data_IF_177436255612
#
_entry.id   IF_177436255612
#
_cell.length_a   1.000
_cell.length_b   1.000
_cell.length_c   1.000
_cell.angle_alpha   90.00
_cell.angle_beta   90.00
_cell.angle_gamma   90.00
#
_symmetry.space_group_name_H-M   'P 1'
#
loop_
_entity.id
_entity.type
_entity.pdbx_description
1 polymer ?
#
# COMPACT_ATOMS: atom_id res chain seq x y z
N UNK A 1 24.34 4.13 23.01
CA UNK A 1 23.02 4.11 21.69
C UNK A 1 22.49 2.35 21.18
N UNK A 2 21.66 2.02 21.87
CA UNK A 2 21.25 0.72 21.84
C UNK A 2 20.70 0.59 20.06
N UNK A 3 21.43 -0.69 19.41
CA UNK A 3 20.82 -1.19 18.50
C UNK A 3 20.16 -2.52 18.75
N UNK A 4 19.42 -2.95 17.50
CA UNK A 4 19.14 -4.65 17.82
C UNK A 4 20.43 -5.29 17.27
N UNK A 5 20.53 -6.37 17.58
CA UNK A 5 21.53 -7.42 17.42
C UNK A 5 21.38 -7.98 15.76
N UNK A 6 20.12 -8.68 15.58
CA UNK A 6 19.59 -8.80 14.59
C UNK A 6 19.65 -7.41 13.47
N UNK A 7 20.05 -6.94 13.92
CA UNK A 7 19.88 -5.55 12.61
C UNK A 7 21.22 -5.45 12.38
N UNK A 8 22.17 -5.14 13.32
CA UNK A 8 23.50 -5.72 13.07
C UNK A 8 23.96 -6.47 12.59
N UNK A 9 23.79 -8.26 12.41
CA UNK A 9 23.77 -8.94 11.95
C UNK A 9 23.73 -8.96 10.51
N UNK A 10 22.76 -8.28 9.81
CA UNK A 10 21.90 -7.80 8.46
C UNK A 10 22.93 -7.03 8.39
N UNK A 11 23.71 -6.05 8.73
CA UNK A 11 24.42 -5.22 8.28
C UNK A 11 26.07 -5.67 7.92
N UNK A 12 26.02 -6.39 8.57
CA UNK A 12 27.88 -7.34 9.05
C UNK A 12 27.91 -8.24 7.65
N UNK A 13 26.08 -8.89 7.28
CA UNK A 13 26.09 -9.65 5.89
C UNK A 13 26.16 -8.84 4.58
N UNK A 14 26.42 -8.13 4.72
CA UNK A 14 26.48 -6.72 3.78
C UNK A 14 24.56 -6.31 3.62
N UNK A 15 24.51 -5.01 3.51
CA UNK A 15 23.11 -4.55 3.64
C UNK A 15 22.60 -4.48 2.14
N UNK A 16 21.47 -5.81 2.08
CA UNK A 16 21.17 -6.22 1.11
C UNK A 16 19.43 -6.41 0.99
N UNK A 17 19.02 -6.31 1.77
CA UNK A 17 17.77 -6.28 2.03
C UNK A 17 17.28 -4.95 2.69
N UNK A 18 15.64 -4.67 2.55
CA UNK A 18 15.17 -3.35 3.46
C UNK A 18 15.07 -3.85 4.84
N UNK A 19 15.59 -2.60 6.02
CA UNK A 19 15.38 -2.62 6.63
C UNK A 19 14.29 -1.15 7.67
N UNK A 20 13.07 -1.93 7.78
CA UNK A 20 12.19 -0.70 8.29
C UNK A 20 13.11 0.22 9.29
N UNK A 21 12.66 1.28 9.24
CA UNK A 21 13.28 2.57 10.68
C UNK A 21 12.34 2.03 11.72
N UNK A 22 11.12 1.16 11.72
CA UNK A 22 10.69 0.72 12.87
C UNK A 22 11.26 0.10 13.82
N UNK A 23 12.34 -0.44 13.39
CA UNK A 23 13.05 -1.33 14.17
C UNK A 23 14.05 -0.37 14.85
N UNK A 24 14.37 0.46 14.41
CA UNK A 24 15.60 1.77 14.75
C UNK A 24 14.80 2.69 15.48
N UNK A 25 13.66 2.74 15.47
CA UNK A 25 13.06 3.87 16.44
C UNK A 25 13.48 3.54 18.55
N UNK A 26 13.36 4.93 18.90
CA UNK A 26 13.75 4.66 20.16
C UNK A 26 12.76 3.87 20.85
N UNK A 27 11.81 3.49 21.15
CA UNK A 27 10.57 2.62 21.50
C UNK A 27 11.22 0.95 20.89
N UNK A 28 11.31 0.82 19.93
CA UNK A 28 11.67 -0.59 19.61
C UNK A 28 12.71 -1.25 20.08
N UNK A 29 14.19 0.06 20.06
CA UNK A 29 15.42 -0.15 20.80
C UNK A 29 15.49 -0.37 22.18
N UNK A 30 14.50 0.18 22.94
CA UNK A 30 14.64 0.02 24.27
C UNK A 30 13.82 -0.78 24.62
N UNK A 31 12.81 -1.74 24.07
CA UNK A 31 12.03 -2.77 24.08
C UNK A 31 13.01 -4.02 24.03
N UNK A 32 13.67 -4.11 22.78
CA UNK A 32 14.92 -5.13 22.32
C UNK A 32 15.99 -5.12 23.18
N UNK A 33 16.00 -3.95 24.13
CA UNK A 33 17.28 -3.98 25.28
C UNK A 33 16.29 -4.76 26.65
N UNK A 34 14.99 -4.72 26.68
CA UNK A 34 14.90 -5.09 28.24
C UNK A 34 14.35 -6.52 27.68
N UNK A 35 14.05 -7.14 26.53
CA UNK A 35 13.63 -8.36 25.84
C UNK A 35 14.06 -8.68 24.55
N UNK A 36 15.02 -9.04 24.79
CA UNK A 36 16.00 -9.56 23.45
C UNK A 36 15.13 -10.40 22.47
N UNK A 37 14.33 -11.52 23.14
CA UNK A 37 13.14 -12.47 22.70
C UNK A 37 12.13 -11.81 21.60
N UNK A 38 11.52 -10.62 22.29
CA UNK A 38 10.79 -10.14 21.63
C UNK A 38 10.99 -9.39 19.99
N UNK A 39 12.39 -9.98 19.42
CA UNK A 39 12.61 -9.39 17.81
C UNK A 39 13.56 -10.48 17.70
N UNK A 40 13.26 -12.13 18.30
CA UNK A 40 13.74 -13.02 18.24
C UNK A 40 13.07 -13.80 17.08
N UNK A 41 13.33 -14.01 15.82
CA UNK A 41 13.45 -14.65 14.33
C UNK A 41 12.74 -16.22 15.12
N UNK A 42 11.47 -16.68 14.46
CA UNK A 42 11.13 -17.83 14.61
C UNK A 42 11.70 -18.88 13.88
N UNK A 43 12.69 -19.74 14.26
CA UNK A 43 13.27 -20.62 13.95
C UNK A 43 12.38 -21.50 13.21
N UNK A 44 12.47 -21.06 11.78
CA UNK A 44 11.39 -22.38 11.13
C UNK A 44 12.36 -23.33 10.72
N UNK A 45 12.25 -24.46 11.73
CA UNK A 45 12.59 -26.20 11.58
C UNK A 45 12.09 -26.60 9.97
N UNK A 46 12.59 -26.48 9.15
CA UNK A 46 12.08 -27.60 7.91
C UNK A 46 12.70 -28.69 7.92
N UNK A 47 11.25 -29.66 7.97
CA UNK A 47 11.53 -30.87 8.61
C UNK A 47 11.60 -31.86 7.51
N UNK A 48 11.95 -31.78 5.85
CA UNK A 48 12.25 -31.89 4.92
C UNK A 48 12.97 -32.78 4.37
N UNK A 49 15.10 -32.76 5.44
CA UNK A 49 15.82 -33.22 5.08
C UNK A 49 16.61 -33.52 6.50
N UNK A 50 16.01 -33.38 7.74
CA UNK A 50 17.06 -33.77 8.73
C UNK A 50 17.79 -32.66 8.89
N UNK A 51 18.25 -31.34 8.47
CA UNK A 51 19.02 -30.20 8.56
C UNK A 51 18.08 -28.80 8.71
N UNK A 52 18.74 -28.69 10.07
CA UNK A 52 18.38 -27.19 10.83
C UNK A 52 18.73 -26.15 10.07
N UNK A 53 18.11 -25.71 9.07
CA UNK A 53 18.08 -24.33 8.49
C UNK A 53 17.73 -23.13 9.22
N UNK A 54 18.57 -22.30 9.36
CA UNK A 54 18.43 -21.09 10.47
C UNK A 54 18.14 -19.90 9.08
N UNK A 55 16.70 -20.25 8.46
CA UNK A 55 16.64 -19.17 7.36
C UNK A 55 15.86 -17.77 8.68
N UNK A 56 16.47 -16.83 8.62
CA UNK A 56 16.12 -15.54 8.79
C UNK A 56 14.90 -14.79 8.32
N UNK A 57 13.64 -14.52 8.93
CA UNK A 57 12.35 -13.99 8.32
C UNK A 57 12.59 -12.25 7.66
N UNK A 58 12.13 -12.36 6.92
CA UNK A 58 12.21 -10.90 6.72
C UNK A 58 11.49 -10.27 7.45
N UNK A 59 12.28 -9.03 8.04
CA UNK A 59 11.78 -7.99 8.66
C UNK A 59 10.29 -7.21 8.68
N UNK A 60 9.42 -7.15 9.58
CA UNK A 60 7.81 -6.91 9.31
C UNK A 60 8.24 -5.46 8.95
N UNK A 61 7.56 -4.94 7.46
CA UNK A 61 7.62 -3.44 7.47
C UNK A 61 5.84 -2.30 7.80
N UNK A 62 5.50 -3.35 9.04
CA UNK A 62 4.59 -2.68 9.57
C UNK A 62 4.40 -1.83 10.43
N UNK A 63 3.98 -0.71 10.22
CA UNK A 63 3.96 0.67 10.82
C UNK A 63 4.69 1.44 10.28
N UNK A 64 5.55 0.79 9.26
CA UNK A 64 6.90 1.96 8.97
C UNK A 64 6.43 3.20 8.29
N UNK A 65 5.44 3.16 7.37
CA UNK A 65 4.66 3.96 6.90
C UNK A 65 3.57 5.27 8.04
N UNK A 66 3.83 5.06 9.25
CA UNK A 66 3.01 5.70 9.82
C UNK A 66 3.89 6.28 10.68
N UNK A 67 5.39 5.85 10.73
CA UNK A 67 6.40 7.09 11.47
C UNK A 67 6.07 8.31 11.30
N UNK A 68 6.09 8.71 12.52
CA UNK A 68 6.02 10.49 12.73
C UNK A 68 7.40 10.99 12.39
N UNK A 69 7.97 12.51 11.90
CA UNK A 69 9.15 12.94 11.48
C UNK A 69 10.08 12.90 12.44
N UNK A 70 9.82 12.82 14.04
CA UNK A 70 10.70 12.74 15.04
C UNK A 70 11.26 11.30 15.04
N UNK A 71 10.60 10.07 14.81
CA UNK A 71 11.15 8.72 15.22
C UNK A 71 11.63 8.48 13.73
N UNK A 72 11.04 8.98 12.83
CA UNK A 72 12.15 8.82 11.75
C UNK A 72 13.51 9.63 11.31
N UNK A 73 13.52 10.72 12.76
CA UNK A 73 15.00 11.30 12.82
C UNK A 73 15.72 10.95 13.70
N UNK A 74 15.33 10.24 14.62
CA UNK A 74 15.72 9.50 16.15
C UNK A 74 16.36 7.81 15.48
N UNK A 75 15.24 7.12 13.82
CA UNK A 75 15.61 6.07 13.72
C UNK A 75 16.76 6.40 12.41
N UNK A 76 17.12 7.20 11.66
CA UNK A 76 18.04 7.82 10.81
C UNK A 76 19.50 7.94 11.35
N UNK A 77 19.19 8.93 12.58
CA UNK A 77 20.53 8.67 13.38
C UNK A 77 21.16 7.40 13.37
N UNK A 78 20.21 6.40 13.61
CA UNK A 78 21.11 4.95 14.26
C UNK A 78 21.55 4.40 12.75
N UNK A 79 20.55 4.32 11.94
CA UNK A 79 20.42 4.18 10.36
C UNK A 79 21.85 4.90 10.18
N UNK A 80 22.53 5.73 9.95
CA UNK A 80 23.87 6.05 8.93
C UNK A 80 24.75 6.29 10.27
N UNK A 81 24.51 5.59 11.26
CA UNK A 81 25.81 5.20 12.07
C UNK A 81 26.61 3.89 11.82
N UNK A 82 25.06 2.98 11.54
CA UNK A 82 25.09 1.35 10.95
C UNK A 82 25.52 1.57 9.47
N UNK A 83 25.62 2.58 8.71
CA UNK A 83 26.10 2.52 7.28
C UNK A 83 27.73 3.13 7.63
N UNK A 84 27.70 3.72 8.24
CA UNK A 84 29.50 4.53 9.01
C UNK A 84 30.03 3.09 9.62
N UNK A 85 29.53 2.81 10.18
CA UNK A 85 30.41 1.30 10.58
C UNK A 85 30.83 0.11 9.49
N UNK A 86 29.39 0.04 9.07
CA UNK A 86 29.48 -1.18 8.47
C UNK A 86 29.50 -1.27 6.68
N UNK A 87 29.40 -0.01 5.96
CA UNK A 87 29.47 0.63 4.70
C UNK A 87 29.78 2.07 4.54
N UNK A 88 31.02 2.32 4.98
CA UNK A 88 31.34 3.83 5.02
C UNK A 88 31.35 4.57 3.25
N UNK A 89 31.50 3.61 2.63
CA UNK A 89 31.91 4.53 1.26
C UNK A 89 30.13 4.56 0.49
N UNK A 90 29.36 4.31 1.67
CA UNK A 90 27.85 4.83 1.13
C UNK A 90 26.89 5.80 2.01
N UNK A 91 28.07 5.99 3.19
CA UNK A 91 27.44 7.15 3.79
C UNK A 91 27.12 8.51 3.33
N UNK A 92 28.00 9.17 2.87
CA UNK A 92 27.77 10.44 2.30
C UNK A 92 26.38 10.35 1.42
N UNK A 93 26.38 9.51 0.48
CA UNK A 93 25.24 9.24 -0.64
C UNK A 93 23.97 9.05 0.47
N UNK A 94 23.44 8.17 1.72
CA UNK A 94 22.34 8.33 2.40
C UNK A 94 22.31 9.45 3.27
N UNK A 95 23.42 10.25 3.33
CA UNK A 95 23.36 11.69 4.50
C UNK A 95 22.55 12.29 3.65
N UNK A 96 23.38 12.74 2.18
CA UNK A 96 22.83 13.75 1.21
C UNK A 96 20.96 13.26 1.58
N UNK A 97 20.79 12.20 0.96
CA UNK A 97 19.09 11.54 1.05
C UNK A 97 18.29 11.83 2.26
N UNK A 98 18.97 12.21 3.68
CA UNK A 98 18.30 12.16 4.68
C UNK A 98 18.17 13.12 5.10
N UNK A 99 19.35 14.36 4.15
CA UNK A 99 19.42 15.78 4.66
C UNK A 99 18.25 16.18 3.53
N UNK A 100 18.38 16.34 2.43
CA UNK A 100 17.14 16.40 1.52
C UNK A 100 15.66 16.18 1.84
N UNK A 101 15.34 15.15 2.50
CA UNK A 101 13.96 14.65 3.54
C UNK A 101 13.76 16.12 4.55
N UNK A 102 14.91 15.85 5.08
CA UNK A 102 14.81 16.35 6.78
C UNK A 102 14.37 18.34 5.91
N UNK A 103 15.56 18.70 5.09
CA UNK A 103 15.13 19.90 4.61
C UNK A 103 14.34 20.35 3.80
N UNK A 104 13.49 19.74 3.35
CA UNK A 104 12.49 20.01 2.56
C UNK A 104 11.82 21.09 3.15
N UNK A 105 11.35 22.21 2.36
CA UNK A 105 10.88 23.32 2.37
C UNK A 105 9.52 22.95 3.11
N UNK A 106 8.84 21.20 1.94
CA UNK A 106 6.70 21.18 2.27
C UNK A 106 6.67 19.95 3.33
N UNK A 107 8.16 19.62 4.11
CA UNK A 107 8.57 18.16 4.77
C UNK A 107 7.27 18.20 5.79
N UNK A 108 6.92 19.26 6.46
CA UNK A 108 5.93 19.21 7.76
C UNK A 108 4.40 19.02 6.93
N UNK A 109 4.22 19.58 6.41
CA UNK A 109 2.95 19.56 4.81
C UNK A 109 2.81 18.30 4.30
N UNK A 110 4.13 17.62 3.90
CA UNK A 110 3.94 16.69 2.98
C UNK A 110 4.56 15.40 3.71
N UNK A 111 4.53 15.31 4.91
CA UNK A 111 5.17 14.29 5.42
C UNK A 111 5.32 13.04 4.99
N UNK A 112 3.91 12.07 5.03
CA UNK A 112 3.29 11.11 4.48
C UNK A 112 3.94 10.63 3.45
N UNK A 113 4.10 11.48 2.52
CA UNK A 113 4.83 11.62 1.17
C UNK A 113 6.03 11.23 0.91
N UNK A 114 6.89 12.35 1.95
CA UNK A 114 8.14 12.29 1.81
C UNK A 114 8.49 10.47 2.96
N UNK A 115 7.90 10.46 3.82
CA UNK A 115 8.36 9.15 4.61
C UNK A 115 7.99 8.11 2.98
N UNK A 116 6.54 7.91 2.76
CA UNK A 116 6.74 7.34 1.32
C UNK A 116 7.86 7.42 0.79
N UNK A 117 8.51 8.05 0.23
CA UNK A 117 9.46 8.23 -0.61
C UNK A 117 10.65 7.66 -0.17
N UNK A 118 10.66 7.75 1.40
CA UNK A 118 12.00 7.35 1.89
C UNK A 118 12.32 5.50 1.83
N UNK A 119 11.32 5.37 2.07
CA UNK A 119 10.89 3.76 2.16
C UNK A 119 11.37 3.70 0.65
N UNK A 120 10.43 3.79 0.21
CA UNK A 120 10.41 3.19 -1.47
C UNK A 120 12.32 3.48 -1.98
N UNK A 121 12.95 4.24 -1.41
CA UNK A 121 14.47 4.58 -2.33
C UNK A 121 15.01 3.33 -1.32
N UNK A 122 15.21 3.26 -0.19
CA UNK A 122 15.80 2.08 0.71
C UNK A 122 15.44 1.19 0.50
N UNK A 123 13.65 0.67 0.48
CA UNK A 123 13.77 -0.99 -0.61
C UNK A 123 14.32 -1.19 -1.93
N UNK A 124 14.34 0.19 -2.96
CA UNK A 124 14.99 -0.60 -4.28
C UNK A 124 16.68 -0.14 -4.33
N UNK A 125 17.32 0.86 -3.53
CA UNK A 125 18.65 0.56 -3.36
C UNK A 125 19.15 -1.06 -2.73
N UNK A 126 18.31 -1.83 -2.11
CA UNK A 126 18.94 -3.09 -1.82
C UNK A 126 18.95 -4.03 -3.11
N UNK A 127 18.13 -3.70 -4.38
CA UNK A 127 17.82 -4.57 -5.47
C UNK A 127 18.56 -3.91 -6.60
N UNK A 128 17.94 -2.94 -6.74
CA UNK A 128 18.46 -1.70 -7.84
C UNK A 128 19.66 -0.89 -7.72
N UNK A 129 20.49 -0.84 -8.70
CA UNK A 129 21.51 0.48 -9.14
C UNK A 129 21.13 1.71 -8.74
N UNK A 130 20.54 2.05 -7.94
CA UNK A 130 19.94 3.61 -7.57
C UNK A 130 20.85 4.23 -6.67
N UNK A 131 21.21 5.35 -6.92
CA UNK A 131 21.53 6.52 -6.40
C UNK A 131 20.68 7.50 -5.51
N UNK A 132 20.83 6.75 -4.25
CA UNK A 132 19.69 7.55 -3.08
C UNK A 132 20.58 9.36 -2.56
N UNK A 133 21.51 9.42 -3.19
CA UNK A 133 21.98 10.96 -3.38
C UNK A 133 21.22 12.08 -3.80
N UNK A 134 20.77 11.38 -5.31
CA UNK A 134 20.17 11.54 -6.25
C UNK A 134 18.43 11.81 -5.79
N UNK A 135 17.93 13.02 -6.47
CA UNK A 135 16.34 13.23 -5.80
C UNK A 135 15.69 12.19 -6.97
N UNK A 136 14.87 11.12 -6.66
CA UNK A 136 14.36 10.13 -7.97
C UNK A 136 13.03 10.86 -8.19
N UNK A 137 12.50 11.75 -8.92
CA UNK A 137 11.48 12.79 -9.51
C UNK A 137 10.27 11.63 -9.83
N UNK A 138 10.86 10.44 -10.66
CA UNK A 138 9.98 9.44 -11.15
C UNK A 138 9.02 8.35 -10.02
N UNK A 139 10.02 8.50 -9.17
CA UNK A 139 9.49 7.46 -8.01
C UNK A 139 8.64 8.60 -7.31
N UNK A 140 9.00 9.76 -7.12
CA UNK A 140 8.43 10.73 -6.19
C UNK A 140 6.94 10.92 -7.14
N UNK A 141 6.82 10.91 -8.24
CA UNK A 141 5.54 11.23 -8.84
C UNK A 141 4.44 10.18 -8.91
N UNK A 142 5.22 8.68 -9.00
CA UNK A 142 4.78 7.90 -8.81
C UNK A 142 3.82 7.55 -7.55
N UNK A 143 4.36 8.47 -6.83
CA UNK A 143 3.85 8.33 -5.26
C UNK A 143 2.65 9.25 -4.88
N UNK A 144 2.88 10.20 -5.53
CA UNK A 144 2.21 11.63 -5.28
C UNK A 144 0.59 11.54 -5.55
N UNK A 145 0.00 10.67 -6.39
CA UNK A 145 -1.32 10.07 -6.74
C UNK A 145 -1.88 10.17 -5.59
N UNK A 146 -1.38 8.32 -5.25
CA UNK A 146 -2.07 7.87 -4.01
C UNK A 146 -2.03 8.82 -2.59
N UNK A 147 -0.76 9.54 -2.60
CA UNK A 147 -1.36 10.74 -1.67
C UNK A 147 -2.13 11.73 -1.71
N UNK A 148 -2.30 12.34 -2.82
CA UNK A 148 -3.29 13.33 -2.88
C UNK A 148 -5.16 12.39 -2.69
N UNK A 149 -5.34 11.60 -3.17
CA UNK A 149 -6.12 10.60 -3.27
C UNK A 149 -6.04 10.07 -1.47
N UNK A 150 -5.38 10.35 -0.89
CA UNK A 150 -5.65 9.53 0.94
C UNK A 150 -5.96 11.19 1.52
N UNK A 151 -4.94 12.36 0.95
CA UNK A 151 -5.62 13.84 1.47
C UNK A 151 -7.01 14.18 0.86
N UNK A 152 -7.16 13.96 0.06
CA UNK A 152 -8.71 14.38 -0.29
C UNK A 152 -9.45 13.71 0.41
N UNK A 153 -9.67 11.95 0.75
CA UNK A 153 -10.15 11.14 1.43
C UNK A 153 -10.30 11.91 2.74
N UNK A 154 -9.19 12.22 3.28
CA UNK A 154 -8.85 12.40 4.84
C UNK A 154 -10.20 14.08 5.60
N UNK A 155 -9.83 14.69 4.13
CA UNK A 155 -11.14 15.93 4.15
C UNK A 155 -12.31 16.00 4.11
N UNK A 156 -12.30 15.05 3.32
CA UNK A 156 -14.14 14.47 3.26
C UNK A 156 -14.37 13.72 4.06
N UNK A 157 -13.26 12.90 5.41
CA UNK A 157 -14.29 12.32 6.49
C UNK A 157 -14.20 13.29 7.48
N UNK A 158 -13.48 14.17 7.45
CA UNK A 158 -13.17 15.71 8.58
C UNK A 158 -14.78 16.25 8.49
N UNK A 159 -15.00 16.37 7.03
CA UNK A 159 -16.06 17.25 6.88
C UNK A 159 -17.14 16.49 7.51
N UNK A 160 -17.48 15.00 7.72
CA UNK A 160 -18.72 14.53 7.80
C UNK A 160 -18.72 14.33 9.20
N UNK A 161 -17.25 14.05 10.21
CA UNK A 161 -17.33 14.11 11.57
C UNK A 161 -17.80 15.42 12.15
N UNK A 162 -17.28 16.56 11.41
CA UNK A 162 -17.57 17.63 12.20
C UNK A 162 -18.78 18.34 12.07
N UNK A 163 -20.35 17.74 11.75
CA UNK A 163 -21.23 18.35 11.79
C UNK A 163 -21.86 18.24 13.51
N UNK A 164 -22.08 19.66 14.03
CA UNK A 164 -22.42 19.69 15.13
C UNK A 164 -23.67 18.99 15.52
N UNK A 165 -23.66 18.29 16.09
CA UNK A 165 -24.68 17.63 17.23
C UNK A 165 -25.37 18.73 17.82
N UNK A 166 -26.19 19.36 17.25
CA UNK A 166 -26.98 20.70 17.59
C UNK A 166 -27.78 19.64 18.48
N UNK A 167 -28.48 19.95 19.67
CA UNK A 167 -29.69 19.42 20.72
C UNK A 167 -30.42 20.76 20.70
N UNK A 168 -30.83 20.80 19.72
CA UNK A 168 -32.35 21.32 19.51
C UNK A 168 -33.24 20.54 20.47
N UNK A 169 -33.40 21.03 21.87
CA UNK A 169 -34.29 21.20 22.51
C UNK A 169 -36.01 21.66 21.64
N UNK A 170 -36.96 21.02 20.81
CA UNK A 170 -38.19 21.72 20.35
C UNK A 170 -39.15 20.13 20.65
N UNK A 171 -40.03 21.37 21.47
CA UNK A 171 -41.49 21.39 22.02
C UNK A 171 -42.00 19.90 21.15
N UNK A 172 -42.72 19.16 21.74
CA UNK A 172 -44.07 18.72 21.21
C UNK A 172 -44.69 18.99 20.21
N UNK A 173 -44.95 19.03 19.84
CA UNK A 173 -47.18 19.26 19.24
C UNK A 173 -46.97 18.25 18.31
N UNK A 174 -48.46 17.73 18.75
CA UNK A 174 -48.97 16.41 17.64
C UNK A 174 -49.72 16.49 16.67
N UNK A 175 -49.61 15.67 15.84
CA UNK A 175 -50.71 15.30 14.53
C UNK A 175 -50.34 14.98 13.32
N UNK A 176 -50.96 14.38 12.47
CA UNK A 176 -50.65 13.20 12.12
C UNK A 176 -50.69 12.82 10.40
N UNK A 177 -50.10 11.53 9.88
CA UNK A 177 -50.25 11.42 8.78
C UNK A 177 -49.31 11.29 7.54
N UNK A 178 -48.17 10.63 7.91
CA UNK A 178 -47.30 9.99 6.48
C UNK A 178 -46.88 8.63 6.29
N UNK A 179 -47.49 8.77 5.39
CA UNK A 179 -47.12 7.02 4.83
C UNK A 179 -45.32 6.33 5.00
N UNK A 180 -45.61 4.70 5.45
CA UNK A 180 -44.75 3.87 5.55
C UNK A 180 -43.59 3.97 4.25
N UNK A 181 -42.29 4.52 4.41
CA UNK A 181 -41.05 4.29 3.72
C UNK A 181 -39.88 3.00 4.50
N UNK A 182 -39.74 2.42 4.13
CA UNK A 182 -38.84 1.64 4.38
C UNK A 182 -37.43 1.64 5.08
N UNK A 183 -37.72 1.09 6.57
CA UNK A 183 -36.01 1.90 7.20
C UNK A 183 -34.99 0.59 6.77
N UNK A 184 -34.46 1.78 6.01
CA UNK A 184 -32.68 1.36 5.70
C UNK A 184 -32.03 0.93 7.37
N UNK A 185 -32.09 -0.35 7.85
CA UNK A 185 -31.55 -1.00 8.64
C UNK A 185 -29.44 -1.00 8.31
N UNK A 186 -29.35 -0.77 9.38
CA UNK A 186 -27.88 -0.53 9.55
C UNK A 186 -27.43 -1.92 8.98
N UNK A 187 -26.34 -2.08 8.07
CA UNK A 187 -25.58 -3.15 7.58
C UNK A 187 -25.06 -4.02 8.47
N UNK A 188 -25.50 -4.71 9.27
CA UNK A 188 -24.87 -5.67 10.41
C UNK A 188 -23.89 -5.98 9.35
N UNK A 189 -22.90 -6.15 9.95
CA UNK A 189 -21.32 -7.73 9.19
C UNK A 189 -21.91 -8.81 10.02
N UNK A 190 -22.72 -9.24 8.59
CA UNK A 190 -23.11 -10.77 9.04
C UNK A 190 -21.76 -11.55 8.91
N UNK A 191 -20.64 -12.61 9.05
CA UNK A 191 -20.20 -13.64 9.28
C UNK A 191 -20.97 -14.59 8.77
N UNK A 192 -21.13 -14.64 7.35
CA UNK A 192 -21.53 -16.18 6.60
C UNK A 192 -21.18 -15.99 5.54
N UNK A 193 -20.18 -17.57 6.12
CA UNK A 193 -19.84 -18.28 4.33
C UNK A 193 -19.92 -18.40 3.05
N UNK A 194 -20.64 -17.13 2.50
CA UNK A 194 -20.62 -16.78 1.02
C UNK A 194 -19.43 -15.58 0.76
N UNK A 195 -18.40 -15.54 0.58
CA UNK A 195 -17.64 -15.29 -0.35
C UNK A 195 -17.79 -15.29 -1.58
N UNK A 196 -18.61 -14.94 -2.55
CA UNK A 196 -18.82 -14.34 -3.64
C UNK A 196 -17.14 -14.24 -4.01
N UNK A 197 -16.53 -14.79 -4.64
CA UNK A 197 -15.33 -15.15 -5.18
C UNK A 197 -15.46 -13.77 -6.36
N UNK A 198 -14.10 -12.66 -5.83
CA UNK A 198 -13.99 -11.40 -6.26
C UNK A 198 -13.03 -12.05 -6.98
N UNK A 199 -13.63 -12.33 -8.39
CA UNK A 199 -12.29 -12.73 -9.45
C UNK A 199 -11.93 -11.44 -10.27
N UNK A 200 -10.48 -11.41 -10.71
CA UNK A 200 -9.55 -10.46 -11.23
C UNK A 200 -10.00 -9.99 -12.74
N UNK A 201 -10.55 -8.36 -12.62
CA UNK A 201 -11.37 -8.52 -14.26
C UNK A 201 -10.22 -8.62 -14.92
N UNK A 202 -9.22 -8.48 -14.78
CA UNK A 202 -8.06 -8.52 -16.20
C UNK A 202 -7.55 -9.98 -16.32
N UNK A 203 -7.12 -10.87 -15.69
CA UNK A 203 -7.02 -12.57 -15.82
C UNK A 203 -8.01 -13.40 -15.40
N UNK A 204 -9.28 -13.07 -14.13
CA UNK A 204 -10.06 -14.20 -13.83
C UNK A 204 -9.32 -14.62 -12.29
N UNK A 205 -8.42 -14.43 -12.19
CA UNK A 205 -7.40 -14.62 -11.14
C UNK A 205 -8.12 -14.62 -9.82
N UNK A 206 -8.23 -15.31 -8.90
CA UNK A 206 -9.00 -14.54 -7.46
C UNK A 206 -8.15 -14.39 -6.42
N UNK A 207 -6.72 -14.28 -6.83
CA UNK A 207 -5.98 -13.94 -5.44
C UNK A 207 -4.99 -12.51 -5.38
N UNK A 208 -5.72 -12.11 -6.04
CA UNK A 208 -5.80 -10.50 -6.67
C UNK A 208 -6.67 -9.56 -6.95
N UNK A 209 -6.49 -8.22 -5.95
CA UNK A 209 -7.37 -7.48 -7.72
C UNK A 209 -6.91 -7.10 -8.79
N UNK A 210 -7.54 -6.30 -9.42
CA UNK A 210 -7.09 -5.64 -11.15
C UNK A 210 -5.94 -4.67 -11.17
N UNK A 211 -6.40 -4.25 -10.06
CA UNK A 211 -4.85 -2.75 -9.30
C UNK A 211 -3.59 -3.31 -10.01
N UNK A 212 -3.63 -4.81 -8.95
CA UNK A 212 -2.09 -5.12 -9.06
C UNK A 212 -1.58 -6.10 -9.62
N UNK A 213 -2.79 -7.01 -10.86
CA UNK A 213 -2.48 -7.69 -11.82
C UNK A 213 -1.79 -7.72 -12.81
N UNK A 214 -0.05 -8.49 -12.72
CA UNK A 214 0.84 -8.33 -14.04
C UNK A 214 0.19 -9.43 -14.95
N UNK A 215 -0.56 -10.04 -14.69
CA UNK A 215 -0.61 -11.63 -15.68
C UNK A 215 -0.51 -11.02 -17.03
N UNK A 216 0.07 -11.60 -17.97
CA UNK A 216 -0.17 -11.54 -19.05
C UNK A 216 -0.93 -12.85 -19.87
N UNK A 217 -1.70 -13.59 -18.71
CA UNK A 217 -2.54 -14.88 -19.36
C UNK A 217 -3.68 -14.71 -18.03
N UNK A 218 -4.91 -15.14 -19.29
CA UNK A 218 -6.11 -15.09 -18.17
C UNK A 218 -5.83 -16.81 -17.62
N UNK A 219 -7.05 -17.12 -16.90
CA UNK A 219 -6.39 -18.65 -15.75
C UNK A 219 -7.14 -19.92 -16.90
N UNK A 220 -7.46 -19.53 -17.56
CA UNK A 220 -7.65 -20.88 -19.17
C UNK A 220 -6.49 -20.62 -19.99
N UNK A 221 -5.46 -19.91 -19.70
CA UNK A 221 -4.14 -19.66 -20.62
C UNK A 221 -4.23 -18.80 -21.83
N UNK A 222 -5.34 -18.51 -22.27
CA UNK A 222 -5.27 -17.43 -22.83
C UNK A 222 -4.78 -16.06 -23.05
N UNK A 223 -4.53 -15.35 -23.91
CA UNK A 223 -3.46 -13.98 -23.92
C UNK A 223 -4.97 -12.83 -22.84
N UNK A 224 -4.20 -12.46 -21.91
CA UNK A 224 -5.44 -11.28 -21.53
C UNK A 224 -5.45 -10.11 -22.71
N UNK A 225 -6.55 -9.58 -22.74
CA UNK A 225 -7.76 -9.07 -23.82
C UNK A 225 -7.29 -7.43 -23.71
N UNK A 226 -6.99 -7.65 -22.73
CA UNK A 226 -6.45 -5.78 -22.16
C UNK A 226 -4.80 -5.76 -21.66
N UNK A 227 -3.86 -5.20 -22.72
CA UNK A 227 -2.71 -4.96 -22.42
C UNK A 227 -2.48 -4.24 -21.35
N UNK A 228 -0.87 -4.19 -20.81
CA UNK A 228 -0.42 -3.11 -20.07
C UNK A 228 -0.03 -2.12 -21.28
N UNK A 229 -0.41 -1.04 -21.07
CA UNK A 229 0.25 0.52 -21.63
C UNK A 229 0.56 1.23 -20.83
N UNK A 230 0.84 1.01 -19.78
CA UNK A 230 1.87 2.36 -19.05
C UNK A 230 1.14 1.49 -17.50
N UNK A 231 1.51 3.00 -16.27
CA UNK A 231 1.18 2.68 -14.99
C UNK A 231 -0.15 2.82 -15.09
N UNK A 232 -0.86 1.45 -13.93
CA UNK A 232 -2.22 1.62 -14.34
C UNK A 232 -3.07 1.75 -15.62
N UNK A 233 -2.26 1.70 -16.53
CA UNK A 233 -3.25 1.53 -17.93
C UNK A 233 -3.32 0.28 -18.56
N UNK A 234 -3.78 0.05 -18.99
CA UNK A 234 -4.85 -0.95 -19.63
C UNK A 234 -5.97 -0.77 -21.20
N UNK A 235 -5.29 -1.23 -22.06
CA UNK A 235 -5.72 -0.83 -23.15
C UNK A 235 -6.22 -2.12 -24.18
N UNK A 236 -7.39 -2.08 -25.00
CA UNK A 236 -7.17 -3.40 -26.05
C UNK A 236 -6.02 -3.31 -27.43
N UNK A 237 -6.19 -3.95 -28.10
CA UNK A 237 -5.16 -3.87 -29.24
C UNK A 237 -5.02 -2.83 -29.94
N UNK A 238 -6.72 -1.92 -29.75
CA UNK A 238 -6.98 -0.45 -30.57
C UNK A 238 -6.85 0.60 -29.98
N UNK A 239 -6.30 0.29 -28.18
CA UNK A 239 -5.86 1.21 -27.68
C UNK A 239 -7.00 2.00 -27.06
N UNK A 240 -7.94 1.25 -27.10
CA UNK A 240 -9.17 1.47 -26.70
C UNK A 240 -9.29 1.60 -24.85
N UNK A 241 -9.67 2.22 -24.06
CA UNK A 241 -9.81 2.25 -22.66
C UNK A 241 -11.35 1.96 -22.12
N UNK A 242 -11.06 1.00 -21.03
CA UNK A 242 -12.39 0.43 -20.15
C UNK A 242 -12.94 1.02 -18.86
N UNK A 243 -13.75 1.21 -18.41
CA UNK A 243 -14.22 1.50 -17.40
C UNK A 243 -14.41 0.08 -16.79
N UNK A 244 -13.18 0.43 -15.51
CA UNK A 244 -12.88 -0.36 -14.41
C UNK A 244 -14.15 -0.84 -13.85
N UNK A 245 -14.60 0.19 -13.25
CA UNK A 245 -15.99 0.11 -12.43
C UNK A 245 -17.08 -0.84 -13.03
N UNK A 246 -17.25 -0.73 -14.42
CA UNK A 246 -18.24 -0.96 -14.94
C UNK A 246 -17.92 -2.67 -14.91
N UNK A 247 -16.59 -3.02 -14.97
CA UNK A 247 -16.42 -4.51 -14.85
C UNK A 247 -16.32 -5.08 -13.55
N UNK A 248 -16.24 -4.01 -12.74
CA UNK A 248 -16.20 -4.45 -11.12
C UNK A 248 -17.90 -4.65 -10.90
N UNK A 249 -18.94 -4.55 -11.28
CA UNK A 249 -20.46 -4.17 -11.52
C UNK A 249 -20.53 -2.70 -10.39
N UNK A 250 -20.01 -1.72 -10.28
CA UNK A 250 -20.16 -0.48 -9.44
C UNK A 250 -20.43 0.49 -10.20
N UNK A 251 -20.54 0.31 -11.79
CA UNK A 251 -20.88 1.92 -12.47
C UNK A 251 -22.48 1.84 -12.84
N UNK A 252 -23.04 3.19 -12.80
CA UNK A 252 -24.41 3.44 -12.73
C UNK A 252 -25.30 3.58 -14.12
N UNK A 253 -23.95 3.73 -15.13
CA UNK A 253 -24.47 3.18 -16.73
C UNK A 253 -24.06 1.97 -16.86
N UNK A 254 -25.08 1.06 -17.78
CA UNK A 254 -24.59 0.00 -18.07
C UNK A 254 -24.65 -0.57 -19.50
N UNK A 255 -24.41 0.46 -20.31
CA UNK A 255 -24.10 0.16 -21.87
C UNK A 255 -23.45 1.56 -22.29
N UNK A 256 -22.83 1.30 -23.28
CA UNK A 256 -21.90 2.36 -24.33
C UNK A 256 -20.52 2.77 -23.58
N UNK A 257 -20.53 4.06 -23.26
CA UNK A 257 -19.48 4.77 -22.45
C UNK A 257 -19.58 5.82 -21.56
N UNK A 258 -18.24 5.55 -20.61
CA UNK A 258 -18.34 6.73 -19.69
C UNK A 258 -17.40 7.25 -19.60
N UNK A 259 -17.21 8.37 -18.59
CA UNK A 259 -15.88 9.12 -18.44
C UNK A 259 -15.11 8.65 -18.02
N UNK A 260 -14.62 7.03 -17.43
CA UNK A 260 -13.64 6.31 -17.03
C UNK A 260 -13.24 5.08 -18.76
N UNK A 261 -14.55 5.25 -19.73
CA UNK A 261 -14.13 4.42 -20.76
C UNK A 261 -15.10 3.72 -20.92
N UNK A 262 -15.09 2.62 -22.11
CA UNK A 262 -16.06 2.06 -22.49
C UNK A 262 -16.62 0.58 -22.19
N UNK A 263 -17.72 0.45 -22.38
CA UNK A 263 -18.61 -0.54 -21.21
C UNK A 263 -18.38 -1.61 -21.76
N UNK A 264 -17.42 -2.18 -21.65
CA UNK A 264 -16.97 -3.71 -22.33
C UNK A 264 -16.68 -4.54 -21.31
N UNK A 265 -16.58 -5.99 -21.55
CA UNK A 265 -15.58 -7.17 -20.65
C UNK A 265 -14.55 -7.20 -20.94
N UNK A 266 -13.48 -6.46 -20.04
CA UNK A 266 -11.95 -7.11 -19.94
C UNK A 266 -11.38 -7.71 -20.56
N UNK A 267 -12.06 -9.33 -19.94
CA UNK A 267 -11.82 -10.68 -20.41
C UNK A 267 -12.01 -11.03 -21.44
N UNK A 268 -13.00 -10.48 -22.64
CA UNK A 268 -13.35 -11.05 -23.79
C UNK A 268 -14.02 -9.95 -24.67
N UNK A 269 -13.93 -8.35 -24.33
CA UNK A 269 -14.37 -7.38 -25.03
C UNK A 269 -15.92 -7.78 -25.42
N UNK A 270 -16.61 -8.18 -24.87
CA UNK A 270 -18.07 -8.46 -25.23
C UNK A 270 -19.37 -7.51 -24.21
N UNK A 271 -20.47 -7.34 -24.08
CA UNK A 271 -21.28 -6.34 -23.98
C UNK A 271 -21.56 -6.94 -22.23
N UNK A 272 -20.78 -6.98 -21.70
CA UNK A 272 -21.03 -7.55 -20.48
C UNK A 272 -19.82 -7.17 -19.61
N UNK A 273 -20.45 -7.00 -17.94
CA UNK A 273 -19.09 -6.99 -17.27
C UNK A 273 -18.30 -8.41 -16.77
N UNK A 274 -17.11 -7.95 -16.52
CA UNK A 274 -16.13 -8.91 -16.10
C UNK A 274 -16.41 -10.08 -15.17
N UNK A 275 -17.15 -9.78 -14.39
CA UNK A 275 -18.05 -10.48 -13.24
C UNK A 275 -18.80 -11.73 -13.77
N UNK A 276 -19.63 -11.17 -14.93
CA UNK A 276 -20.48 -12.53 -15.48
C UNK A 276 -19.44 -13.18 -16.66
N UNK A 277 -18.62 -12.63 -17.66
CA UNK A 277 -18.22 -13.15 -18.43
C UNK A 277 -17.62 -14.94 -18.20
N UNK A 278 -18.03 -15.38 -18.99
CA UNK A 278 -17.48 -16.85 -19.29
C UNK A 278 -16.54 -17.28 -19.68
N UNK A 279 -15.77 -16.62 -20.55
CA UNK A 279 -14.26 -16.51 -21.53
C UNK A 279 -13.55 -16.11 -21.29
N UNK A 280 -13.00 -17.46 -20.05
CA UNK A 280 -11.51 -17.05 -19.10
C UNK A 280 -11.32 -18.34 -18.72
#
# INVERSE_FOLDING_TARGET
MIIPETIRKKFIAGWREHIPLTYLTDQNCARTAVDPEANHDLLTVSSSAGLITTTSKPLSAEGEANLSFREWCEAWKRLLRLIQDYSPAEYDIWSRHHNRIRDAEDCTTKWSLWLAYDIEIRRRSCTEPLDPSIFQVNIWNDLQPDFLIRQAMERLRSQYTSAPSSSSTLKRRHSPERRDLPNKRPREYTTSDEAERFRCFLCAGSNHSGRYCRNTKLSNGKPTYLRFAGPNKYADPQGRRYCFSFNGNGCQIKYGTCRQGLHKCSLCGGEHTAQVCKDF
#
